data_IF_684571622618
#
_entry.id   IF_684571622618
#
_cell.length_a   1.000
_cell.length_b   1.000
_cell.length_c   1.000
_cell.angle_alpha   90.00
_cell.angle_beta   90.00
_cell.angle_gamma   90.00
#
_symmetry.space_group_name_H-M   'P 1'
#
loop_
_entity.id
_entity.type
_entity.pdbx_description
1 polymer ?
#
# COMPACT_ATOMS: atom_id res chain seq x y z
N UNK A 1 -3.69 22.61 15.20
CA UNK A 1 -1.70 22.57 15.64
C UNK A 1 -1.35 21.88 14.37
N UNK A 2 -0.83 22.53 13.36
CA UNK A 2 -0.03 21.28 12.23
C UNK A 2 1.14 20.69 12.65
N UNK A 3 1.05 19.32 12.95
CA UNK A 3 2.64 18.11 13.47
C UNK A 3 3.65 19.00 11.94
N UNK A 4 4.66 19.41 12.01
CA UNK A 4 5.58 19.45 11.35
C UNK A 4 6.22 18.23 10.56
N UNK A 5 6.52 18.28 9.45
CA UNK A 5 7.59 16.90 8.56
C UNK A 5 8.46 16.82 9.82
N UNK A 6 9.29 17.46 10.32
CA UNK A 6 10.39 17.51 10.83
C UNK A 6 10.49 16.78 12.28
N UNK A 7 8.92 17.27 13.21
CA UNK A 7 8.35 16.38 14.18
C UNK A 7 8.05 14.97 13.99
N UNK A 8 7.56 14.78 12.93
CA UNK A 8 7.12 13.16 12.40
C UNK A 8 8.27 12.65 12.02
N UNK A 9 9.34 13.07 11.09
CA UNK A 9 10.65 12.13 11.50
C UNK A 9 11.34 12.06 12.12
N UNK A 10 11.17 13.02 13.44
CA UNK A 10 11.97 12.90 14.40
C UNK A 10 11.63 11.66 15.61
N UNK A 11 10.10 11.67 15.01
CA UNK A 11 9.39 10.48 16.12
C UNK A 11 9.59 9.46 15.22
N UNK A 12 9.26 8.76 14.24
CA UNK A 12 9.70 8.02 13.26
C UNK A 12 10.97 7.31 13.53
N UNK A 13 12.45 8.10 13.55
CA UNK A 13 13.69 7.76 14.08
C UNK A 13 13.66 7.39 15.51
N UNK A 14 12.90 7.75 16.43
CA UNK A 14 12.80 6.83 17.76
C UNK A 14 12.31 5.42 17.68
N UNK A 15 11.54 5.34 16.41
CA UNK A 15 10.31 4.43 16.27
C UNK A 15 9.21 4.29 16.78
N UNK A 16 8.73 5.57 16.60
CA UNK A 16 7.94 6.02 17.01
C UNK A 16 6.49 5.85 15.33
N UNK A 17 5.66 5.17 15.50
CA UNK A 17 4.99 4.09 14.06
C UNK A 17 3.53 5.19 14.33
N UNK A 18 3.31 5.94 13.18
CA UNK A 18 2.07 6.78 13.41
C UNK A 18 1.12 5.79 12.58
N UNK A 19 1.16 5.05 12.19
CA UNK A 19 0.09 3.91 11.29
C UNK A 19 0.40 2.64 11.74
N UNK A 20 -0.80 1.60 12.29
CA UNK A 20 -0.91 0.22 12.10
C UNK A 20 -0.56 -0.12 10.88
N UNK A 21 -0.55 0.34 9.59
CA UNK A 21 0.09 0.22 8.48
C UNK A 21 1.95 -0.30 8.73
N UNK A 22 2.27 1.02 8.90
CA UNK A 22 3.69 1.54 9.24
C UNK A 22 4.39 0.54 10.45
N UNK A 23 3.88 0.29 11.47
CA UNK A 23 4.03 -0.76 12.04
C UNK A 23 4.07 -2.30 12.00
N UNK A 24 3.41 -2.96 10.89
CA UNK A 24 3.29 -3.80 10.11
C UNK A 24 3.99 -4.33 9.29
N UNK A 25 4.22 -2.94 8.37
CA UNK A 25 5.46 -3.27 7.24
C UNK A 25 6.61 -3.07 7.97
N UNK A 26 7.17 -2.21 8.89
CA UNK A 26 8.16 -2.44 9.94
C UNK A 26 8.78 -4.01 10.02
N UNK A 27 7.41 -4.65 11.23
CA UNK A 27 7.29 -6.16 11.21
C UNK A 27 7.72 -6.94 9.99
N UNK A 28 7.03 -6.89 8.52
CA UNK A 28 6.92 -7.22 7.36
C UNK A 28 8.46 -7.84 7.25
N UNK A 29 9.15 -6.11 7.13
CA UNK A 29 10.55 -6.08 6.49
C UNK A 29 11.67 -7.05 7.67
N UNK A 30 11.41 -6.59 8.72
CA UNK A 30 12.48 -7.27 9.98
C UNK A 30 12.07 -8.66 9.80
N UNK A 31 10.65 -9.46 9.61
CA UNK A 31 10.87 -11.00 8.97
C UNK A 31 11.94 -11.51 7.85
N UNK A 32 11.53 -10.84 6.82
CA UNK A 32 12.22 -10.87 5.66
C UNK A 32 13.71 -10.66 6.25
N UNK A 33 14.28 -9.85 6.31
CA UNK A 33 15.58 -9.79 6.79
C UNK A 33 15.97 -11.13 7.74
N UNK A 34 14.89 -11.74 8.96
CA UNK A 34 15.31 -12.87 9.39
C UNK A 34 15.77 -14.12 8.39
N UNK A 35 14.18 -14.57 8.16
CA UNK A 35 13.66 -15.89 7.26
C UNK A 35 14.03 -15.80 5.60
N UNK A 36 14.57 -14.31 4.96
CA UNK A 36 15.10 -14.01 3.38
C UNK A 36 13.46 -14.29 2.59
N UNK A 37 12.51 -15.09 3.68
CA UNK A 37 10.94 -14.79 2.75
C UNK A 37 9.57 -13.72 3.25
N UNK A 38 9.30 -13.57 2.84
CA UNK A 38 7.93 -12.79 3.09
C UNK A 38 6.60 -13.96 3.51
N UNK A 39 6.49 -14.79 3.37
CA UNK A 39 6.08 -15.85 3.37
C UNK A 39 5.27 -16.56 5.32
N UNK A 40 4.84 -15.49 5.81
CA UNK A 40 4.43 -15.66 7.30
C UNK A 40 3.73 -16.64 7.57
N UNK A 41 3.92 -17.40 8.26
CA UNK A 41 3.15 -18.66 8.77
C UNK A 41 2.22 -18.10 10.16
N UNK A 42 1.46 -18.61 10.35
CA UNK A 42 0.41 -18.90 11.17
C UNK A 42 0.94 -18.80 12.77
N UNK A 43 1.86 -20.19 12.54
CA UNK A 43 2.68 -20.60 13.88
C UNK A 43 3.99 -19.51 14.60
N UNK A 44 4.17 -18.52 13.59
CA UNK A 44 5.27 -17.92 13.57
C UNK A 44 5.09 -16.60 14.24
N UNK A 45 4.12 -16.11 13.28
CA UNK A 45 3.21 -14.67 14.06
C UNK A 45 1.95 -15.13 13.56
N UNK A 46 0.85 -15.33 14.08
CA UNK A 46 -0.95 -14.66 14.08
C UNK A 46 -1.43 -13.79 13.76
N UNK A 47 -0.30 -12.74 14.43
CA UNK A 47 -0.89 -11.19 13.85
C UNK A 47 -0.52 -10.47 12.28
N UNK A 48 0.90 -10.87 12.27
CA UNK A 48 1.48 -10.49 10.87
C UNK A 48 1.10 -11.71 9.40
N UNK A 49 0.47 -12.67 10.07
CA UNK A 49 0.10 -14.09 8.85
C UNK A 49 -1.60 -13.51 9.00
N UNK A 50 -2.40 -12.90 10.06
CA UNK A 50 -3.64 -11.97 9.76
C UNK A 50 -3.73 -11.07 8.61
N UNK A 51 -3.08 -10.15 8.91
CA UNK A 51 -2.56 -9.14 8.02
C UNK A 51 -2.04 -9.16 6.92
N UNK A 52 -1.49 -10.29 6.31
CA UNK A 52 -0.79 -10.69 5.13
C UNK A 52 -2.11 -11.17 4.17
N UNK A 53 -2.86 -11.72 4.63
CA UNK A 53 -4.03 -12.36 4.02
C UNK A 53 -4.73 -11.47 4.15
N UNK A 54 -5.31 -10.61 4.70
CA UNK A 54 -5.72 -8.99 4.34
C UNK A 54 -5.20 -8.14 3.74
N UNK A 55 -4.12 -8.16 3.25
CA UNK A 55 -3.30 -7.68 2.68
C UNK A 55 -3.48 -8.09 0.81
N UNK A 56 -3.61 -9.45 1.21
CA UNK A 56 -3.59 -10.18 0.07
C UNK A 56 -5.01 -10.43 -0.91
N UNK A 57 -6.19 -10.39 0.52
CA UNK A 57 -7.65 -9.65 -0.05
C UNK A 57 -7.48 -8.07 -0.70
N UNK A 58 -7.26 -7.64 -0.42
CA UNK A 58 -7.18 -5.82 -0.19
C UNK A 58 -6.53 -5.51 -1.80
N UNK A 59 -5.56 -6.57 -2.35
CA UNK A 59 -4.94 -6.23 -3.39
C UNK A 59 -5.76 -6.83 -4.47
N UNK A 60 -6.57 -7.88 -4.20
CA UNK A 60 -7.44 -8.51 -5.28
C UNK A 60 -8.59 -7.60 -5.41
N UNK A 61 -9.18 -7.25 -4.72
CA UNK A 61 -10.07 -5.82 -4.52
C UNK A 61 -9.50 -4.96 -5.38
N UNK A 62 -8.18 -4.19 -5.57
CA UNK A 62 -7.75 -3.28 -6.08
C UNK A 62 -7.52 -3.69 -7.23
N UNK A 63 -7.32 -4.62 -7.54
CA UNK A 63 -6.94 -5.35 -9.65
C UNK A 63 -8.88 -5.41 -9.79
N UNK A 64 -9.53 -5.48 -8.95
CA UNK A 64 -10.80 -5.37 -9.60
C UNK A 64 -11.40 -3.91 -9.91
N UNK A 65 -10.82 -3.05 -9.41
CA UNK A 65 -11.28 -1.97 -9.19
C UNK A 65 -11.88 -1.11 -8.34
N UNK A 66 -12.01 -2.09 -6.98
CA UNK A 66 -12.83 -1.79 -5.71
C UNK A 66 -12.86 -0.43 -4.91
N UNK A 67 -13.40 0.05 -5.19
CA UNK A 67 -13.04 1.45 -4.16
C UNK A 67 -13.17 1.40 -2.69
N UNK A 68 -13.38 0.10 -2.32
CA UNK A 68 -13.52 -0.07 -0.85
C UNK A 68 -12.14 -0.60 -0.15
N UNK A 69 -11.08 -0.91 -1.11
CA UNK A 69 -9.91 -1.58 -0.46
C UNK A 69 -8.78 -0.17 0.08
N UNK A 70 -8.78 -0.91 1.05
CA UNK A 70 -7.92 0.34 2.33
C UNK A 70 -6.28 0.40 1.32
N UNK A 71 -6.21 -0.55 0.35
CA UNK A 71 -4.90 -0.76 -0.32
C UNK A 71 -4.71 0.38 -1.21
N UNK A 72 -3.33 1.13 -1.03
CA UNK A 72 -3.22 2.32 -2.12
C UNK A 72 -2.14 2.02 -2.60
N UNK A 73 -1.84 3.04 -3.82
CA UNK A 73 -1.16 2.27 -5.26
C UNK A 73 0.73 2.43 -4.24
N UNK A 74 0.79 3.68 -3.42
CA UNK A 74 2.17 4.21 -3.09
C UNK A 74 2.44 2.57 -1.61
N UNK A 75 1.39 2.07 -0.97
CA UNK A 75 1.37 0.73 0.04
C UNK A 75 1.77 -0.22 -1.06
N UNK A 76 1.38 -0.68 -1.91
CA UNK A 76 1.88 -1.80 -2.83
C UNK A 76 3.09 -1.74 -3.25
N UNK A 77 3.50 -0.36 -3.59
CA UNK A 77 5.08 -0.27 -4.28
C UNK A 77 5.82 -0.36 -2.89
N UNK A 78 5.46 0.34 -1.88
CA UNK A 78 6.24 -0.24 -0.16
C UNK A 78 6.51 -1.60 -0.25
N UNK A 79 5.42 -2.97 -1.12
CA UNK A 79 5.57 -3.83 -0.72
C UNK A 79 6.37 -4.46 -1.49
N UNK A 80 6.09 -4.20 -2.49
CA UNK A 80 7.13 -4.62 -3.73
C UNK A 80 8.62 -4.30 -4.16
N UNK A 81 8.93 -3.09 -3.46
CA UNK A 81 10.41 -2.74 -2.89
C UNK A 81 10.94 -4.05 -2.22
N UNK A 82 10.49 -4.26 -0.74
CA UNK A 82 10.66 -5.18 0.03
C UNK A 82 10.52 -6.66 -0.74
N UNK A 83 10.36 -6.66 -2.06
CA UNK A 83 10.16 -8.21 -2.92
C UNK A 83 9.09 -9.28 -2.17
N UNK A 84 8.06 -8.45 -1.66
CA UNK A 84 6.66 -8.83 -1.03
C UNK A 84 6.32 -9.57 -2.33
N UNK A 85 6.03 -11.25 -2.18
CA UNK A 85 5.18 -11.89 -3.36
C UNK A 85 3.49 -11.69 -2.99
N UNK A 86 2.69 -11.25 -3.66
CA UNK A 86 1.37 -11.51 -3.64
C UNK A 86 0.43 -12.83 -3.75
N UNK A 87 1.16 -13.41 -4.53
CA UNK A 87 0.51 -15.08 -5.11
C UNK A 87 1.74 -16.05 -5.18
N UNK A 88 1.38 -17.32 -4.60
CA UNK A 88 2.14 -18.38 -4.71
C UNK A 88 2.73 -18.86 -5.96
N UNK A 89 3.92 -19.23 -5.88
CA UNK A 89 4.74 -19.72 -6.91
C UNK A 89 4.43 -19.91 -8.51
N UNK A 90 4.05 -19.16 -9.64
CA UNK A 90 4.07 -19.00 -10.59
C UNK A 90 3.72 -17.96 -11.23
N UNK A 91 4.93 -17.23 -11.78
CA UNK A 91 4.65 -16.31 -12.42
C UNK A 91 5.80 -15.54 -12.80
N UNK A 92 7.21 -15.60 -14.06
CA UNK A 92 8.08 -14.68 -13.88
C UNK A 92 7.37 -13.47 -14.44
N UNK A 93 7.09 -12.35 -13.58
CA UNK A 93 6.97 -10.63 -14.29
C UNK A 93 8.34 -10.21 -13.77
N UNK A 94 9.57 -10.06 -14.23
CA UNK A 94 10.20 -8.70 -14.54
C UNK A 94 9.41 -7.73 -15.19
N UNK A 95 9.57 -6.84 -15.28
CA UNK A 95 8.44 -5.42 -16.01
C UNK A 95 8.58 -4.34 -15.09
N UNK A 96 8.78 -3.23 -14.58
CA UNK A 96 8.87 -2.36 -15.49
C UNK A 96 7.63 -1.83 -15.41
N UNK A 97 6.98 -0.73 -14.93
CA UNK A 97 5.21 -0.03 -15.26
C UNK A 97 4.41 -0.49 -14.80
N UNK A 98 4.93 -0.40 -13.51
CA UNK A 98 3.62 0.09 -12.48
C UNK A 98 3.63 1.97 -12.58
N UNK A 99 2.97 1.96 -13.63
CA UNK A 99 2.54 3.34 -13.63
C UNK A 99 0.79 3.61 -12.99
N UNK A 100 0.01 4.07 -12.28
CA UNK A 100 -0.31 3.82 -11.53
C UNK A 100 -1.69 5.06 -12.30
N UNK A 101 -2.55 4.77 -13.08
CA UNK A 101 -4.09 5.22 -13.76
C UNK A 101 -3.56 6.68 -13.33
N UNK A 102 -3.18 7.42 -13.93
CA UNK A 102 -3.24 8.78 -14.34
C UNK A 102 -4.65 9.46 -14.05
N UNK A 103 -5.34 8.30 -14.21
CA UNK A 103 -6.95 8.82 -14.05
C UNK A 103 -7.97 8.88 -13.04
N UNK A 104 -7.08 9.62 -12.20
CA UNK A 104 -7.75 9.90 -10.53
C UNK A 104 -7.58 10.95 -9.96
N UNK A 105 -6.81 12.01 -10.48
CA UNK A 105 -6.44 13.69 -10.48
C UNK A 105 -7.22 14.12 -11.29
N UNK A 106 -7.75 14.19 -12.23
CA UNK A 106 -8.17 14.79 -13.51
C UNK A 106 -9.80 14.40 -13.82
N UNK A 107 -10.53 14.97 -12.61
CA UNK A 107 -12.24 15.23 -12.94
C UNK A 107 -12.80 16.38 -12.27
N UNK A 108 -12.21 17.08 -12.16
CA UNK A 108 -13.14 18.29 -11.94
C UNK A 108 -12.58 19.94 -12.59
N UNK A 109 -12.90 19.61 -13.89
CA UNK A 109 -13.03 20.64 -14.79
C UNK A 109 -13.55 20.42 -15.49
N UNK A 110 -14.85 21.35 -15.53
CA UNK A 110 -15.64 22.07 -16.56
C UNK A 110 -16.93 21.43 -17.15
N UNK A 111 -18.34 22.34 -17.14
CA UNK A 111 -19.50 22.44 -17.96
C UNK A 111 -20.84 22.17 -17.25
N UNK A 112 -20.89 23.77 -17.17
CA UNK A 112 -21.88 24.47 -17.11
C UNK A 112 -23.00 25.74 -17.93
N UNK A 113 -22.87 25.06 -18.56
CA UNK A 113 -23.84 25.95 -19.89
C UNK A 113 -23.93 27.20 -20.44
N UNK A 114 -24.08 27.77 -21.63
CA UNK A 114 -24.25 28.69 -21.86
C UNK A 114 -25.68 29.23 -22.36
N UNK A 115 -26.02 30.50 -22.18
CA UNK A 115 -26.98 31.72 -23.12
C UNK A 115 -28.55 31.04 -22.74
N UNK A 116 -29.15 32.30 -22.13
CA UNK A 116 -30.09 32.64 -22.62
C UNK A 116 -30.18 34.48 -22.40
N UNK A 117 -30.80 35.07 -23.61
CA UNK A 117 -31.08 36.32 -24.04
C UNK A 117 -32.20 37.03 -23.83
N UNK A 118 -32.45 38.06 -23.14
CA UNK A 118 -33.34 39.27 -23.80
C UNK A 118 -32.68 40.75 -23.12
#
# INVERSE_FOLDING_TARGET
KKMTLERIARLKSIGFCFSEWEAKFQQLRDFRAEHGHCDVRRETNKKLYSWVIRLRDSYSLYLRGDRSTTLTPERIEQLESIGFQWYGKHQKKSVAEHEPNERMMLAQEQGGCAKAET
#
